data_IF_967160194845
#
_entry.id   IF_967160194845
#
_cell.length_a   1.000
_cell.length_b   1.000
_cell.length_c   1.000
_cell.angle_alpha   90.00
_cell.angle_beta   90.00
_cell.angle_gamma   90.00
#
_symmetry.space_group_name_H-M   'P 1'
#
loop_
_entity.id
_entity.type
_entity.pdbx_description
1 polymer ?
#
# COMPACT_ATOMS: atom_id res chain seq x y z
N UNK A 1 2.09 -0.36 4.16
CA UNK A 1 0.98 0.91 3.28
C UNK A 1 -0.21 0.62 3.16
N UNK A 2 -1.61 1.14 3.25
CA UNK A 2 -2.78 0.68 3.39
C UNK A 2 -3.46 1.45 3.00
N UNK A 3 -4.13 2.12 1.43
CA UNK A 3 -5.28 2.20 1.39
C UNK A 3 -6.65 2.16 1.33
N UNK A 4 -7.47 3.07 1.63
CA UNK A 4 -9.02 2.25 1.38
C UNK A 4 -9.59 2.92 0.81
N UNK A 5 -10.34 2.02 -0.40
CA UNK A 5 -11.37 2.73 -1.76
C UNK A 5 -12.30 1.84 -1.40
N UNK A 6 -13.42 2.28 -2.31
CA UNK A 6 -14.63 1.18 -2.92
C UNK A 6 -14.37 0.45 -3.88
N UNK A 7 -15.25 -1.03 -4.04
CA UNK A 7 -15.06 -1.95 -4.90
C UNK A 7 -16.30 -1.27 -5.71
N UNK A 8 -16.50 -1.62 -6.79
CA UNK A 8 -17.54 -1.62 -8.20
C UNK A 8 -19.04 -1.55 -7.75
N UNK A 9 -19.34 -2.22 -6.60
CA UNK A 9 -20.37 -2.72 -5.85
C UNK A 9 -20.88 -1.59 -4.40
N UNK A 10 -19.72 -0.86 -4.33
CA UNK A 10 -20.06 0.42 -3.05
C UNK A 10 -19.28 -0.37 -1.82
N UNK A 11 -18.99 -1.37 -1.65
CA UNK A 11 -18.13 -1.85 -0.59
C UNK A 11 -16.96 -1.07 -0.33
N UNK A 12 -16.44 -1.26 0.82
CA UNK A 12 -15.00 -0.80 1.19
C UNK A 12 -14.32 -2.18 1.19
N UNK A 13 -12.96 -1.34 0.45
CA UNK A 13 -11.71 -2.58 -0.13
C UNK A 13 -10.75 -2.02 0.78
N UNK A 14 -9.73 -2.49 1.32
CA UNK A 14 -8.25 -2.89 1.33
C UNK A 14 -7.36 -3.15 0.32
N UNK A 15 -6.14 -1.57 0.05
CA UNK A 15 -5.50 -2.06 -1.40
C UNK A 15 -4.15 -2.23 -0.28
N UNK A 16 -3.25 -3.28 -0.20
CA UNK A 16 -2.13 -3.40 0.92
C UNK A 16 -0.63 -3.15 0.01
N UNK A 17 0.55 -2.46 0.31
CA UNK A 17 1.68 -3.22 -0.37
C UNK A 17 2.69 -2.73 0.93
N UNK A 18 3.33 -3.65 0.47
CA UNK A 18 4.89 -3.58 1.81
C UNK A 18 5.82 -3.39 0.57
N UNK A 19 6.95 -2.82 0.94
CA UNK A 19 8.31 -2.20 0.87
C UNK A 19 9.10 -1.88 1.85
N UNK A 20 10.14 -1.25 1.50
CA UNK A 20 11.39 -0.53 2.56
C UNK A 20 11.51 0.87 2.20
N UNK A 21 11.63 1.67 3.07
CA UNK A 21 12.10 2.85 2.72
C UNK A 21 14.04 3.12 2.59
N UNK A 22 14.26 3.69 1.78
CA UNK A 22 15.50 3.78 1.29
C UNK A 22 16.77 4.93 1.79
N UNK A 23 17.58 4.92 2.25
CA UNK A 23 18.43 6.31 2.11
C UNK A 23 18.52 6.84 0.85
N UNK A 24 18.65 8.10 1.02
CA UNK A 24 18.87 8.53 -0.36
C UNK A 24 18.71 10.39 0.07
N UNK A 25 19.36 11.33 -0.95
CA UNK A 25 19.32 12.63 -0.91
C UNK A 25 17.78 13.13 -0.88
N UNK A 26 17.48 13.99 0.00
CA UNK A 26 16.30 14.43 0.53
C UNK A 26 15.82 15.72 -0.54
N UNK A 27 15.02 15.37 -1.35
CA UNK A 27 14.53 16.89 -1.93
C UNK A 27 14.11 18.13 -0.98
N UNK A 28 14.95 19.10 -1.50
CA UNK A 28 14.19 20.39 -0.78
C UNK A 28 12.66 21.28 -0.89
N UNK A 29 11.88 20.19 -0.55
CA UNK A 29 10.80 20.87 -0.69
C UNK A 29 9.92 21.15 0.63
N UNK A 30 10.62 21.23 2.07
CA UNK A 30 9.71 21.28 3.08
C UNK A 30 9.33 20.54 3.73
N UNK A 31 9.09 19.23 3.48
CA UNK A 31 8.38 18.05 3.89
C UNK A 31 9.20 17.03 4.45
N UNK A 32 8.51 16.21 4.98
CA UNK A 32 9.15 15.00 5.39
C UNK A 32 8.58 13.86 4.22
N UNK A 33 9.93 13.03 3.82
CA UNK A 33 10.18 12.81 2.77
C UNK A 33 10.59 11.29 3.08
N UNK A 34 10.40 10.07 2.32
CA UNK A 34 10.67 9.07 2.37
C UNK A 34 11.15 7.85 0.95
N UNK A 35 12.34 7.48 0.59
CA UNK A 35 12.58 6.87 -0.49
C UNK A 35 11.99 5.39 -0.68
N UNK A 36 10.49 5.20 -0.85
CA UNK A 36 9.84 3.86 -0.53
C UNK A 36 10.41 2.61 -2.19
N UNK A 37 11.00 2.19 -1.65
CA UNK A 37 11.39 1.07 -2.63
C UNK A 37 9.95 -0.34 -2.83
N UNK A 38 9.51 -0.16 -3.52
CA UNK A 38 8.59 -1.68 -3.96
C UNK A 38 8.93 -2.49 -4.76
N UNK A 39 8.87 -4.03 -4.02
CA UNK A 39 9.22 -5.14 -5.83
C UNK A 39 8.04 -5.20 -5.87
N UNK A 40 8.00 -5.83 -7.34
CA UNK A 40 9.16 -6.56 -8.40
C UNK A 40 10.49 -5.39 -8.86
N UNK A 41 9.76 -4.04 -8.76
CA UNK A 41 10.37 -2.31 -9.57
C UNK A 41 9.05 -1.64 -9.51
N UNK A 42 9.64 0.01 -9.47
CA UNK A 42 8.84 0.80 -9.24
C UNK A 42 7.81 0.52 -10.19
N UNK A 43 7.66 0.37 -11.01
CA UNK A 43 6.70 0.62 -12.98
C UNK A 43 5.87 -0.72 -12.57
N UNK A 44 6.24 -2.31 -12.26
CA UNK A 44 4.93 -3.11 -12.01
C UNK A 44 4.66 -2.57 -10.73
N UNK A 45 5.42 -2.07 -9.66
CA UNK A 45 4.56 -2.30 -8.79
C UNK A 45 3.02 -1.05 -8.40
N UNK A 46 3.82 -0.32 -8.86
CA UNK A 46 2.73 1.40 -9.62
C UNK A 46 1.67 0.73 -10.40
N UNK A 47 1.26 -0.18 -11.82
CA UNK A 47 0.79 -1.07 -12.08
C UNK A 47 0.02 -1.98 -11.56
N UNK A 48 0.63 -2.66 -10.47
CA UNK A 48 -0.46 -3.46 -10.01
C UNK A 48 -1.58 -2.36 -9.00
N UNK A 49 -0.93 -1.38 -7.91
CA UNK A 49 -1.19 -0.70 -6.90
C UNK A 49 -2.52 0.00 -7.75
N UNK A 50 -1.99 0.82 -8.89
CA UNK A 50 -3.24 1.55 -9.28
C UNK A 50 -4.42 0.74 -9.56
N UNK A 51 -4.31 -0.43 -10.67
CA UNK A 51 -5.47 -1.75 -10.86
C UNK A 51 -6.15 -1.48 -10.21
N UNK A 52 -5.65 -1.38 -8.54
CA UNK A 52 -7.20 -1.67 -7.14
C UNK A 52 -8.11 -0.71 -7.20
N UNK A 53 -7.59 1.23 -7.65
CA UNK A 53 -8.80 1.93 -7.69
C UNK A 53 -8.23 2.73 -6.28
N UNK A 54 -7.01 2.32 -6.27
CA UNK A 54 -6.41 3.08 -4.32
C UNK A 54 -6.65 4.67 -4.25
N UNK A 55 -6.66 5.31 -3.45
CA UNK A 55 -6.94 6.82 -3.47
C UNK A 55 -5.63 7.49 -3.22
N UNK A 56 -5.35 8.47 -3.90
CA UNK A 56 -3.45 9.51 -3.26
C UNK A 56 -3.57 9.08 -1.81
N UNK A 57 -4.12 9.33 -0.87
CA UNK A 57 -3.77 9.35 0.84
C UNK A 57 -4.20 7.81 0.66
N UNK A 58 -2.78 7.17 1.72
CA UNK A 58 -3.18 6.45 2.02
C UNK A 58 -1.67 6.15 3.56
N UNK A 59 -1.99 5.27 4.92
CA UNK A 59 -1.16 5.23 5.80
C UNK A 59 -0.22 4.41 5.37
N UNK A 60 1.42 5.18 5.54
CA UNK A 60 2.57 4.66 5.77
C UNK A 60 2.84 4.31 7.57
N UNK A 61 2.73 2.44 7.75
CA UNK A 61 3.01 2.54 8.71
C UNK A 61 4.72 1.86 8.84
N UNK A 62 5.76 1.58 10.20
CA UNK A 62 6.59 0.76 10.22
C UNK A 62 6.56 -0.49 10.59
N UNK A 63 7.61 -1.60 9.63
CA UNK A 63 7.31 -2.96 9.73
C UNK A 63 6.29 -3.18 8.82
N UNK A 64 5.54 -4.80 8.58
CA UNK A 64 5.81 -5.56 7.68
C UNK A 64 4.76 -5.99 8.55
N UNK A 65 3.48 -5.73 7.52
CA UNK A 65 1.55 -6.03 9.07
C UNK A 65 0.74 -6.45 7.89
N UNK A 66 1.02 -6.85 6.12
CA UNK A 66 0.30 -7.47 5.56
C UNK A 66 -0.68 -8.28 5.94
N UNK A 67 0.13 -9.21 6.87
CA UNK A 67 -0.77 -10.64 7.04
C UNK A 67 -2.15 -10.37 8.60
N UNK A 68 -1.41 -9.18 9.41
CA UNK A 68 -2.47 -8.88 10.31
C UNK A 68 -3.82 -7.82 9.15
N UNK A 69 -3.48 -6.91 8.32
CA UNK A 69 -4.28 -6.02 7.90
C UNK A 69 -5.27 -7.20 7.13
N UNK A 70 -4.74 -8.16 6.37
CA UNK A 70 -5.50 -9.24 5.73
C UNK A 70 -6.62 -9.74 6.79
N UNK A 71 -5.60 -10.06 7.82
CA UNK A 71 -6.49 -10.71 9.10
C UNK A 71 -8.15 -9.87 9.47
N UNK A 72 -7.67 -8.82 9.70
CA UNK A 72 -8.29 -7.74 10.71
C UNK A 72 -9.56 -7.31 8.76
N UNK A 73 -9.48 -7.53 7.92
CA UNK A 73 -10.19 -7.03 6.19
C UNK A 73 -11.24 -8.22 6.58
N UNK A 74 -10.52 -9.57 6.91
CA UNK A 74 -11.20 -11.01 6.96
C UNK A 74 -12.63 -10.57 7.69
N UNK A 75 -11.94 -10.88 9.35
CA UNK A 75 -12.78 -10.05 10.20
C UNK A 75 -13.96 -8.75 9.96
N UNK A 76 -13.43 -8.09 9.55
CA UNK A 76 -14.94 -7.10 9.14
C UNK A 76 -15.57 -7.45 8.02
N UNK A 77 -15.21 -8.09 7.19
CA UNK A 77 -15.48 -8.98 5.38
C UNK A 77 -15.63 -8.00 4.67
N UNK A 78 -14.41 -7.09 4.99
CA UNK A 78 -14.34 -6.52 4.06
C UNK A 78 -13.07 -6.93 3.08
N UNK A 79 -13.43 -6.68 1.42
CA UNK A 79 -12.23 -7.04 0.42
C UNK A 79 -10.56 -6.49 1.13
N UNK A 80 -10.33 -7.89 0.28
CA UNK A 80 -8.53 -6.77 0.84
C UNK A 80 -7.57 -7.89 -0.20
N UNK A 81 -6.91 -6.59 -1.28
CA UNK A 81 -5.74 -7.12 -1.58
C UNK A 81 -4.42 -6.65 -1.56
N UNK A 82 -3.32 -7.73 -1.19
CA UNK A 82 -1.74 -7.10 -1.64
C UNK A 82 -1.27 -7.42 -2.80
N UNK A 83 -0.58 -6.28 -3.21
CA UNK A 83 -0.16 -6.34 -4.33
C UNK A 83 1.20 -6.14 -4.36
N UNK A 84 1.77 -6.52 -3.62
CA UNK A 84 3.63 -6.73 -3.53
C UNK A 84 3.70 -8.05 -3.00
N UNK A 85 4.74 -8.58 -3.54
CA UNK A 85 5.19 -9.79 -3.13
C UNK A 85 5.47 -10.21 -1.76
N UNK A 86 4.60 -11.40 -0.92
CA UNK A 86 5.25 -11.78 -0.02
C UNK A 86 6.78 -11.46 0.43
N UNK A 87 7.53 -11.63 1.28
CA UNK A 87 8.76 -11.61 1.48
C UNK A 87 9.65 -13.00 1.66
#
# INVERSE_FOLDING_TARGET
MLAITMNAEGNLKFVIAEGQSMDGEIPPTGNTNTHGYFKPNLKQFLRNWMAEGPTHHFALGIGHHATDLVHIAQIFGIDAVVVTPSE
#
